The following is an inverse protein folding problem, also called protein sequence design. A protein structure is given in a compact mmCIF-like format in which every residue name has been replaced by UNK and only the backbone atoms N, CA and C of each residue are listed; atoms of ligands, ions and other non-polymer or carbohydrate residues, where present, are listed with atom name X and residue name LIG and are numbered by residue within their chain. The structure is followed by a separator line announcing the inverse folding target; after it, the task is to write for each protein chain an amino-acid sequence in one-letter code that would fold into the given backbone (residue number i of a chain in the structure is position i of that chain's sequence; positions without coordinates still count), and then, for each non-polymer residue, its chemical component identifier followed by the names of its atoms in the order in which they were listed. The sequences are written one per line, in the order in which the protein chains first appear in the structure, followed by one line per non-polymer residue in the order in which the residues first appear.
data_IF_025854701388
#
_entry.id   IF_025854701388
#
_cell.length_a   1.000
_cell.length_b   1.000
_cell.length_c   1.000
_cell.angle_alpha   90.00
_cell.angle_beta   90.00
_cell.angle_gamma   90.00
#
_symmetry.space_group_name_H-M   'P 1'
#
loop_
_entity.id
_entity.type
_entity.pdbx_description
1 polymer ?
#
# COMPACT_ATOMS: atom_id res chain seq x y z
N UNK A 1 -4.81 -4.59 14.99
CA UNK A 1 -4.44 -6.01 14.53
C UNK A 1 -3.75 -5.00 12.91
N UNK A 2 -2.69 -5.42 12.72
CA UNK A 2 -1.80 -4.80 11.83
C UNK A 2 -2.31 -5.82 10.17
N UNK A 3 -2.87 -5.36 9.79
CA UNK A 3 -3.72 -5.94 8.52
C UNK A 3 -2.81 -6.39 7.41
N UNK A 4 -1.39 -5.11 7.36
CA UNK A 4 -0.39 -5.56 6.02
C UNK A 4 0.82 -5.30 6.65
N UNK A 5 2.25 -5.94 6.48
CA UNK A 5 3.57 -5.02 6.54
C UNK A 5 3.93 -3.72 5.82
N UNK A 6 5.29 -3.15 6.29
CA UNK A 6 5.65 -1.87 5.46
C UNK A 6 5.89 -2.11 4.04
N UNK A 7 6.34 -3.03 4.08
CA UNK A 7 6.24 -3.56 2.72
C UNK A 7 5.07 -4.90 2.14
N UNK A 8 4.80 -4.22 0.80
CA UNK A 8 4.06 -5.12 -0.13
C UNK A 8 3.81 -5.99 -1.34
N UNK A 9 4.32 -7.02 -1.35
CA UNK A 9 4.30 -7.48 -2.71
C UNK A 9 3.09 -7.69 -3.36
N UNK A 10 2.68 -6.79 -4.34
CA UNK A 10 1.62 -6.84 -5.17
C UNK A 10 1.29 -8.36 -5.65
N UNK A 11 -0.06 -9.34 -5.62
CA UNK A 11 -0.27 -10.41 -5.79
C UNK A 11 -1.14 -10.11 -7.36
N UNK A 12 -1.33 -11.10 -8.22
CA UNK A 12 -2.27 -11.32 -9.34
C UNK A 12 -4.15 -10.43 -8.98
N UNK A 13 -4.11 -10.13 -10.03
CA UNK A 13 -5.42 -9.21 -10.27
C UNK A 13 -5.53 -8.23 -8.58
N UNK A 14 -4.61 -7.85 -8.39
CA UNK A 14 -5.19 -6.72 -7.38
C UNK A 14 -4.51 -5.58 -7.91
N UNK A 15 -5.08 -4.23 -7.09
CA UNK A 15 -4.60 -2.89 -7.52
C UNK A 15 -4.59 -1.80 -6.71
N UNK A 16 -3.83 -0.65 -6.67
CA UNK A 16 -3.47 -0.24 -5.34
C UNK A 16 -4.63 0.37 -5.00
N UNK A 17 -5.89 0.76 -4.90
CA UNK A 17 -7.25 0.88 -3.97
C UNK A 17 -7.58 -0.13 -3.60
N UNK A 18 -7.53 -1.61 -4.25
CA UNK A 18 -8.18 -2.44 -3.40
C UNK A 18 -6.92 -3.09 -2.28
N UNK A 19 -5.76 -2.87 -2.49
CA UNK A 19 -4.56 -2.96 -1.49
C UNK A 19 -4.91 -1.84 -0.26
N UNK A 20 -4.53 -0.46 -0.69
CA UNK A 20 -5.36 0.47 0.16
C UNK A 20 -6.13 0.31 1.10
N UNK A 21 -7.52 -0.33 0.74
CA UNK A 21 -8.52 -0.68 1.17
C UNK A 21 -8.64 -2.31 2.60
N UNK A 22 -7.41 -2.93 1.47
CA UNK A 22 -7.41 -4.24 2.92
C UNK A 22 -6.33 -3.87 3.86
N UNK A 23 -5.25 -2.88 3.62
CA UNK A 23 -4.15 -2.52 4.10
C UNK A 23 -4.41 -1.63 5.21
N UNK A 24 -5.59 -1.29 4.85
CA UNK A 24 -6.05 0.46 5.73
C UNK A 24 -5.15 1.51 5.40
N UNK A 25 -4.39 1.40 4.20
CA UNK A 25 -3.86 2.71 3.51
C UNK A 25 -4.82 3.54 2.78
N UNK A 26 -5.60 4.62 2.96
CA UNK A 26 -6.00 5.38 1.96
C UNK A 26 -5.19 6.30 1.19
N UNK A 27 -3.93 6.51 1.83
CA UNK A 27 -3.06 7.47 0.97
C UNK A 27 -1.82 6.33 0.15
N UNK A 28 -2.04 5.62 -0.13
CA UNK A 28 -0.88 4.66 -0.23
C UNK A 28 -0.45 5.03 -1.74
N UNK A 29 -0.77 5.84 -2.38
CA UNK A 29 -0.60 6.58 -3.30
C UNK A 29 0.52 8.09 -3.01
N UNK A 30 0.29 8.47 -1.99
CA UNK A 30 1.16 9.47 -1.57
C UNK A 30 2.50 8.64 -0.99
N UNK A 31 2.67 7.70 -0.74
CA UNK A 31 3.62 6.41 -0.41
C UNK A 31 4.43 5.92 -1.78
N UNK A 32 4.41 5.82 -2.57
CA UNK A 32 4.42 5.01 -3.85
C UNK A 32 4.29 6.21 -5.11
N UNK A 33 5.47 7.25 -5.20
CA UNK A 33 5.59 8.50 -6.47
C UNK A 33 5.83 8.25 -7.26
N UNK A 34 6.27 6.05 -7.32
CA UNK A 34 6.89 5.80 -8.50
C UNK A 34 5.85 5.38 -9.61
N UNK A 35 4.63 5.22 -8.84
CA UNK A 35 3.89 4.77 -9.52
C UNK A 35 2.95 6.54 -9.99
N UNK A 36 2.64 6.38 -11.54
CA UNK A 36 1.96 7.48 -11.85
C UNK A 36 0.35 7.39 -12.61
N UNK A 37 0.31 5.85 -12.95
CA UNK A 37 -1.08 5.78 -13.32
C UNK A 37 -1.48 4.04 -12.45
N UNK A 38 -2.47 3.44 -13.11
CA UNK A 38 -3.52 2.23 -12.57
C UNK A 38 -2.72 1.37 -12.73
N UNK A 39 -1.91 1.59 -14.26
CA UNK A 39 -1.14 0.37 -14.52
C UNK A 39 0.17 0.31 -13.83
N UNK A 40 0.79 0.74 -13.79
CA UNK A 40 2.40 0.50 -13.15
C UNK A 40 1.77 -0.07 -11.83
N UNK A 41 0.98 -1.05 -11.16
CA UNK A 41 0.69 -1.60 -10.67
C UNK A 41 0.44 -3.27 -11.52
N UNK A 42 1.80 -3.71 -10.78
CA UNK A 42 1.37 -5.44 -11.59
C UNK A 42 2.39 -6.23 -10.70
N UNK A 43 1.67 -7.86 -10.87
CA UNK A 43 2.61 -8.96 -9.91
C UNK A 43 3.37 -8.94 -9.05
N UNK A 44 4.40 -8.99 -8.36
CA UNK A 44 5.42 -9.09 -7.63
C UNK A 44 5.99 -7.28 -7.72
N UNK A 45 5.88 -6.49 -7.54
CA UNK A 45 5.78 -4.99 -7.79
C UNK A 45 5.71 -4.70 -6.20
N UNK A 46 6.45 -4.18 -5.67
CA UNK A 46 6.93 -3.59 -4.49
C UNK A 46 6.65 -2.52 -3.87
N UNK A 47 5.06 -2.10 -3.22
CA UNK A 47 4.43 -1.09 -2.43
C UNK A 47 5.13 -0.86 -0.99
N UNK A 48 5.66 0.50 -0.76
CA UNK A 48 4.88 1.15 0.73
C UNK A 48 3.96 1.30 1.08
N UNK A 49 3.44 0.82 2.44
CA UNK A 49 2.40 0.66 3.11
C UNK A 49 2.24 1.42 4.72
N UNK A 50 1.38 2.21 4.65
CA UNK A 50 1.85 3.02 5.89
C UNK A 50 -0.17 3.30 6.40
N UNK A 51 0.01 2.40 7.32
CA UNK A 51 -1.25 2.04 7.88
C UNK A 51 -1.57 3.04 9.02
N UNK A 52 -2.58 3.86 9.27
CA UNK A 52 -3.01 4.74 10.31
C UNK A 52 -2.64 4.47 11.55
N UNK A 53 -2.56 3.00 12.16
CA UNK A 53 -2.29 2.92 13.49
C UNK A 53 -0.53 2.67 13.21
N UNK A 54 -0.07 2.74 12.15
CA UNK A 54 1.50 2.76 12.20
C UNK A 54 1.46 4.34 12.95
N UNK A 55 1.14 5.00 12.87
CA UNK A 55 1.76 6.39 13.28
C UNK A 55 1.47 6.93 14.89
N UNK A 56 0.70 5.25 15.66
CA UNK A 56 0.94 5.51 16.95
C UNK A 56 1.88 5.83 17.77
N UNK A 57 3.10 5.81 17.00
CA UNK A 57 4.50 5.17 17.67
C UNK A 57 5.28 6.47 18.13
N UNK A 58 5.10 7.73 17.38
CA UNK A 58 5.67 9.30 17.53
C UNK A 58 4.84 10.42 18.39
N UNK A 59 4.68 9.24 19.56
CA UNK A 59 4.17 10.41 20.61
C UNK A 59 5.22 10.70 21.84
#
# INVERSE_FOLDING_TARGET
MVLCDEIYVVVEDETLNTIGDKCGDPFIVEHNPHIHVPDDVFPGFVLKISPPNSRKSLS
#
